data_IF_466914003931
#
_entry.id   IF_466914003931
#
_cell.length_a   1.000
_cell.length_b   1.000
_cell.length_c   1.000
_cell.angle_alpha   90.00
_cell.angle_beta   90.00
_cell.angle_gamma   90.00
#
_symmetry.space_group_name_H-M   'P 1'
#
loop_
_entity.id
_entity.type
_entity.pdbx_description
1 polymer ?
#
# COMPACT_ATOMS: atom_id res chain seq x y z
N UNK A 1 -4.94 -2.08 -18.70
CA UNK A 1 -4.93 -1.16 -17.71
C UNK A 1 -3.84 -0.99 -17.18
N UNK A 2 -3.37 0.29 -15.94
CA UNK A 2 -2.45 0.20 -15.52
C UNK A 2 -2.28 1.44 -15.09
N UNK A 3 -1.84 1.67 -13.52
CA UNK A 3 -1.21 2.81 -13.05
C UNK A 3 0.49 2.29 -13.69
N UNK A 4 1.07 3.77 -14.40
CA UNK A 4 2.43 3.52 -14.78
C UNK A 4 3.03 5.18 -13.93
N UNK A 5 4.22 5.09 -13.38
CA UNK A 5 4.96 5.88 -13.36
C UNK A 5 6.29 6.00 -13.97
N UNK A 6 6.71 7.05 -14.24
CA UNK A 6 7.77 7.29 -15.02
C UNK A 6 8.52 8.26 -14.82
N UNK A 7 9.89 8.30 -14.30
CA UNK A 7 10.83 8.99 -13.98
C UNK A 7 10.35 9.95 -13.13
N UNK A 8 9.81 9.07 -11.88
CA UNK A 8 8.92 10.59 -11.08
C UNK A 8 10.10 10.76 -10.37
N UNK A 9 10.53 12.50 -9.62
CA UNK A 9 11.17 13.33 -9.03
C UNK A 9 10.05 13.83 -7.50
N UNK A 10 10.49 13.76 -6.41
CA UNK A 10 9.43 14.71 -5.70
C UNK A 10 9.90 14.85 -4.58
N UNK A 11 10.02 16.58 -4.10
CA UNK A 11 10.79 16.84 -3.25
C UNK A 11 9.40 17.83 -2.95
N UNK A 12 9.35 17.62 -1.30
CA UNK A 12 8.11 18.59 -0.39
C UNK A 12 8.23 20.09 -0.40
N UNK A 13 9.62 20.19 -0.88
CA UNK A 13 10.09 21.63 -0.56
C UNK A 13 9.37 22.15 -1.60
N UNK A 14 9.80 22.05 -3.33
CA UNK A 14 9.26 22.58 -4.42
C UNK A 14 8.16 22.85 -4.62
N UNK A 15 7.55 21.65 -3.87
CA UNK A 15 5.62 21.23 -3.77
C UNK A 15 5.13 22.78 -3.00
N UNK A 16 5.82 23.29 -1.52
CA UNK A 16 4.83 24.29 -0.86
C UNK A 16 5.55 25.81 -1.47
N UNK A 17 6.21 25.84 -2.92
CA UNK A 17 6.21 27.20 -3.31
C UNK A 17 6.75 28.12 -2.21
N UNK A 18 7.19 28.11 -1.55
CA UNK A 18 8.45 28.81 -0.76
C UNK A 18 9.68 28.85 -1.33
N UNK A 19 9.18 30.54 -2.59
CA UNK A 19 10.48 31.10 -2.38
C UNK A 19 11.21 31.58 -1.60
N UNK A 20 12.77 31.52 -1.67
CA UNK A 20 14.06 32.16 -0.47
C UNK A 20 13.50 33.46 -0.25
N UNK A 21 12.64 33.88 1.07
CA UNK A 21 12.78 34.98 0.97
C UNK A 21 13.77 36.33 0.97
N UNK A 22 13.97 36.48 -0.41
CA UNK A 22 14.76 37.80 -0.38
C UNK A 22 15.79 38.76 0.28
N UNK A 23 16.22 38.46 2.09
CA UNK A 23 17.49 38.75 2.86
C UNK A 23 18.94 37.95 2.26
N UNK A 24 19.76 38.92 1.97
CA UNK A 24 21.19 38.77 2.07
C UNK A 24 21.71 38.14 2.79
N UNK A 25 21.81 36.48 2.81
CA UNK A 25 22.37 35.65 3.57
C UNK A 25 23.78 35.14 3.15
N UNK A 26 24.76 35.06 3.80
CA UNK A 26 26.17 34.87 3.71
C UNK A 26 26.39 33.45 2.68
N UNK A 27 27.49 33.93 1.96
CA UNK A 27 27.60 32.70 0.86
C UNK A 27 28.13 31.45 1.78
N UNK A 28 28.94 31.96 3.00
CA UNK A 28 28.84 30.59 3.62
C UNK A 28 27.96 29.72 4.34
N UNK A 29 27.02 30.34 4.31
CA UNK A 29 25.56 29.60 5.14
C UNK A 29 24.85 28.89 3.84
N UNK A 30 24.89 29.18 2.78
CA UNK A 30 24.37 29.19 1.20
C UNK A 30 24.64 27.52 1.12
N UNK A 31 26.61 27.24 1.15
CA UNK A 31 26.94 26.44 0.82
C UNK A 31 27.07 24.80 1.84
N UNK A 32 26.05 25.17 3.18
CA UNK A 32 26.39 24.46 4.41
C UNK A 32 24.47 24.05 4.42
N UNK A 33 23.36 25.24 3.82
CA UNK A 33 22.04 24.61 3.50
C UNK A 33 22.30 23.66 1.83
N UNK A 34 23.17 23.96 0.74
CA UNK A 34 22.79 22.96 -0.37
C UNK A 34 22.84 21.33 0.58
N UNK A 35 23.64 21.53 1.84
CA UNK A 35 23.32 19.99 2.31
C UNK A 35 22.38 19.62 2.53
N UNK A 36 21.72 18.70 2.16
CA UNK A 36 20.40 18.06 1.80
C UNK A 36 19.09 18.46 2.10
N UNK A 37 18.75 18.53 0.65
CA UNK A 37 17.66 18.28 0.00
C UNK A 37 17.20 16.63 0.02
N UNK A 38 15.95 16.68 0.92
CA UNK A 38 15.79 15.01 1.33
C UNK A 38 14.71 15.36 -0.09
N UNK A 39 15.31 14.37 -1.10
CA UNK A 39 14.24 14.48 -2.35
C UNK A 39 13.70 12.99 -1.59
N UNK A 40 12.35 13.09 -1.69
CA UNK A 40 11.38 11.66 -0.83
C UNK A 40 11.37 11.34 -2.26
N UNK A 41 11.22 11.31 -3.90
CA UNK A 41 11.53 9.93 -4.70
C UNK A 41 12.27 11.19 -5.62
N UNK A 42 13.72 10.19 -6.26
CA UNK A 42 14.33 10.28 -7.20
C UNK A 42 14.47 9.48 -8.67
N UNK A 43 13.59 9.99 -9.39
CA UNK A 43 13.60 9.08 -10.88
C UNK A 43 12.86 7.58 -11.00
N UNK A 44 11.85 7.83 -9.83
CA UNK A 44 11.32 6.66 -9.90
C UNK A 44 10.38 6.62 -11.13
N UNK A 45 10.67 4.91 -11.48
CA UNK A 45 9.83 4.19 -12.52
C UNK A 45 9.16 2.97 -12.38
N UNK A 46 7.84 2.78 -12.29
CA UNK A 46 6.95 1.62 -12.08
C UNK A 46 5.71 1.31 -12.77
N UNK A 47 5.25 -0.17 -13.19
CA UNK A 47 4.33 -0.23 -13.67
C UNK A 47 3.69 -0.95 -12.86
N UNK A 48 2.29 -0.92 -12.54
CA UNK A 48 1.50 -1.52 -11.76
C UNK A 48 0.43 -2.15 -12.70
N UNK A 49 0.30 -3.61 -12.90
CA UNK A 49 -0.57 -4.38 -13.73
C UNK A 49 -1.96 -4.16 -13.53
N UNK A 50 -3.10 -4.39 -13.50
CA UNK A 50 -4.30 -4.33 -13.28
C UNK A 50 -4.49 -6.14 -12.85
N UNK A 51 -4.82 -6.12 -11.77
CA UNK A 51 -5.61 -7.58 -11.00
C UNK A 51 -4.34 -7.92 -10.51
N UNK A 52 -3.29 -7.17 -10.18
CA UNK A 52 -2.05 -7.50 -9.59
C UNK A 52 -2.36 -7.13 -8.08
N UNK A 53 -1.72 -8.02 -7.00
CA UNK A 53 -1.12 -7.68 -5.85
C UNK A 53 0.24 -7.19 -5.64
N UNK A 54 0.49 -5.65 -5.60
CA UNK A 54 1.84 -5.53 -5.74
C UNK A 54 1.90 -5.30 -4.03
N UNK A 55 3.38 -5.77 -3.25
CA UNK A 55 3.26 -5.36 -2.25
C UNK A 55 4.82 -4.43 -2.11
N UNK A 56 4.79 -3.41 -1.54
CA UNK A 56 6.07 -1.97 -1.76
C UNK A 56 5.98 -2.02 -0.26
N UNK A 57 7.89 -1.96 -0.28
CA UNK A 57 8.60 -2.63 1.15
C UNK A 57 10.16 -1.35 0.66
N UNK A 58 10.53 -1.31 2.25
CA UNK A 58 11.24 -0.42 2.20
C UNK A 58 11.38 0.29 4.22
N UNK A 59 12.77 0.61 4.01
CA UNK A 59 12.49 1.04 5.57
C UNK A 59 11.85 2.73 5.38
N UNK A 60 11.88 2.91 6.89
CA UNK A 60 11.01 4.33 7.52
C UNK A 60 11.70 5.28 6.30
N UNK A 61 11.21 6.18 5.64
CA UNK A 61 11.77 7.42 4.98
C UNK A 61 11.84 6.81 3.58
N UNK A 62 11.95 5.80 3.33
CA UNK A 62 12.22 5.32 1.76
C UNK A 62 11.44 6.18 0.72
N UNK A 63 10.51 6.57 0.86
CA UNK A 63 9.53 7.49 -0.08
C UNK A 63 8.14 6.46 -0.23
N UNK A 64 8.02 5.49 0.38
CA UNK A 64 6.47 4.79 -0.17
C UNK A 64 5.49 5.81 0.14
N UNK A 65 5.36 5.86 1.58
CA UNK A 65 3.60 6.68 1.55
C UNK A 65 4.08 8.03 0.41
N UNK A 66 5.29 8.92 0.00
CA UNK A 66 4.62 9.52 -1.11
C UNK A 66 4.75 9.24 -2.47
N UNK A 67 5.08 7.67 -2.64
CA UNK A 67 4.75 7.03 -3.42
C UNK A 67 3.26 7.31 -3.90
N UNK A 68 2.96 6.26 -3.07
CA UNK A 68 1.19 6.09 -2.83
C UNK A 68 0.35 7.29 -3.34
N UNK A 69 0.77 8.41 -2.74
CA UNK A 69 0.21 9.94 -2.35
C UNK A 69 0.08 10.20 -4.08
N UNK A 70 1.11 10.03 -4.54
CA UNK A 70 1.16 10.37 -6.04
C UNK A 70 0.63 9.48 -7.02
N UNK A 71 0.24 7.97 -6.77
CA UNK A 71 -1.04 6.94 -7.21
C UNK A 71 -1.98 7.68 -7.50
N UNK A 72 -2.71 8.25 -6.50
CA UNK A 72 -4.21 9.09 -5.95
C UNK A 72 -4.16 10.19 -6.72
N UNK A 73 -2.89 10.91 -6.98
CA UNK A 73 -3.10 12.40 -7.59
C UNK A 73 -3.29 13.30 -6.06
N UNK A 74 -3.03 13.01 -5.10
CA UNK A 74 -2.97 13.76 -3.85
C UNK A 74 -1.94 14.26 -4.09
N UNK A 75 -0.28 14.33 -3.83
CA UNK A 75 0.70 14.57 -4.87
C UNK A 75 0.93 14.65 -6.10
N UNK A 76 1.66 15.86 -6.62
CA UNK A 76 1.96 15.86 -7.78
C UNK A 76 3.62 15.59 -7.80
N UNK A 77 3.55 15.28 -9.06
CA UNK A 77 5.35 15.03 -9.29
C UNK A 77 6.00 16.31 -9.60
N UNK A 78 7.13 16.57 -9.43
CA UNK A 78 7.94 17.73 -10.00
C UNK A 78 8.32 17.89 -10.99
N UNK A 79 8.90 16.42 -11.33
CA UNK A 79 9.55 15.74 -12.39
C UNK A 79 8.72 14.55 -12.70
N UNK A 80 8.80 14.41 -14.12
CA UNK A 80 7.80 12.52 -14.83
C UNK A 80 6.42 12.46 -14.26
N UNK A 81 5.58 11.62 -14.86
CA UNK A 81 4.75 11.37 -14.56
C UNK A 81 4.02 10.02 -14.40
N UNK A 82 2.64 10.39 -13.40
CA UNK A 82 1.78 9.44 -13.32
C UNK A 82 0.50 9.55 -14.11
N UNK A 83 0.18 8.27 -14.49
CA UNK A 83 -0.80 8.13 -15.25
C UNK A 83 -1.99 6.95 -14.76
N UNK A 84 -3.21 7.17 -14.47
CA UNK A 84 -3.91 5.71 -13.90
C UNK A 84 -4.95 5.77 -15.04
N UNK A 85 -4.59 4.25 -15.47
CA UNK A 85 -4.97 4.22 -17.09
C UNK A 85 -4.85 4.95 -18.23
N UNK A 86 -5.81 5.74 -18.68
CA UNK A 86 -5.28 6.69 -19.40
C UNK A 86 -5.42 8.20 -18.81
N UNK A 87 -5.37 8.44 -17.74
CA UNK A 87 -5.64 9.86 -17.20
C UNK A 87 -4.44 10.44 -16.74
N UNK A 88 -4.03 11.36 -16.65
CA UNK A 88 -2.72 11.93 -16.25
C UNK A 88 -3.07 12.92 -15.08
N UNK A 89 -2.35 12.50 -13.76
CA UNK A 89 -2.80 13.10 -12.41
C UNK A 89 -2.86 14.35 -12.73
N UNK A 90 -1.53 15.40 -13.29
CA UNK A 90 -1.21 16.34 -13.24
C UNK A 90 -2.01 17.44 -14.20
N UNK A 91 -3.13 17.08 -14.94
CA UNK A 91 -4.13 17.32 -15.61
C UNK A 91 -5.52 17.24 -14.44
N UNK A 92 -5.92 18.74 -14.41
CA UNK A 92 -6.40 18.90 -13.49
C UNK A 92 -7.64 18.10 -13.68
N UNK A 93 -8.54 18.20 -14.73
CA UNK A 93 -9.88 17.52 -15.34
C UNK A 93 -9.66 15.88 -15.14
N UNK A 94 -8.66 15.39 -15.59
CA UNK A 94 -8.38 14.08 -15.41
C UNK A 94 -8.28 13.37 -14.63
N UNK A 95 -7.92 14.68 -13.15
CA UNK A 95 -7.10 13.82 -11.90
C UNK A 95 -8.51 13.41 -11.57
N UNK A 96 -9.32 13.87 -11.35
CA UNK A 96 -10.75 13.71 -10.49
C UNK A 96 -10.99 12.15 -11.17
N UNK A 97 -10.63 11.94 -12.55
CA UNK A 97 -11.29 10.36 -12.84
C UNK A 97 -10.37 9.75 -12.42
N UNK A 98 -8.84 10.01 -12.14
CA UNK A 98 -7.73 9.13 -11.68
C UNK A 98 -7.78 8.62 -10.22
N UNK A 99 -8.27 9.72 -9.95
CA UNK A 99 -9.05 9.76 -8.33
C UNK A 99 -10.33 8.56 -8.06
N UNK A 100 -10.75 8.74 -8.78
CA UNK A 100 -12.07 7.89 -8.61
C UNK A 100 -12.07 6.51 -8.82
N UNK A 101 -10.87 5.94 -9.41
CA UNK A 101 -9.90 4.77 -9.86
C UNK A 101 -9.31 4.43 -8.38
N UNK A 102 -8.76 5.36 -7.85
CA UNK A 102 -7.84 4.98 -7.12
C UNK A 102 -8.21 4.76 -5.43
N UNK A 103 -8.87 4.26 -4.48
CA UNK A 103 -8.90 4.03 -3.24
C UNK A 103 -7.74 3.83 -2.47
N UNK A 104 -7.71 5.36 -1.49
CA UNK A 104 -6.37 5.26 -1.18
C UNK A 104 -6.71 5.06 0.24
N UNK A 105 -6.15 4.45 1.26
CA UNK A 105 -6.42 3.92 2.96
C UNK A 105 -4.77 4.18 3.19
N UNK A 106 -5.05 5.28 4.31
CA UNK A 106 -3.61 5.64 4.99
C UNK A 106 -3.40 5.07 6.50
N UNK A 107 -2.62 5.16 6.95
CA UNK A 107 -2.05 4.46 8.36
C UNK A 107 -3.25 5.28 8.99
N UNK A 108 -3.94 4.60 10.27
CA UNK A 108 -4.81 4.74 10.95
C UNK A 108 -5.78 5.24 10.52
N UNK A 109 -6.77 4.41 9.64
CA UNK A 109 -7.55 4.95 8.77
C UNK A 109 -9.05 5.31 9.55
N UNK A 110 -8.83 4.81 10.69
CA UNK A 110 -10.21 5.12 11.80
C UNK A 110 -10.15 6.63 12.06
N UNK A 111 -9.40 7.35 12.17
CA UNK A 111 -9.07 8.99 12.28
C UNK A 111 -9.63 9.57 11.63
N UNK A 112 -10.12 9.14 10.35
CA UNK A 112 -10.58 10.27 9.27
C UNK A 112 -12.22 9.73 9.24
N UNK A 113 -13.18 8.66 10.13
CA UNK A 113 -14.42 8.88 10.76
C UNK A 113 -14.41 10.18 11.28
N UNK A 114 -15.55 10.42 10.92
CA UNK A 114 -16.36 12.21 11.43
C UNK A 114 -18.20 12.12 10.89
N UNK A 115 -18.86 11.52 10.72
CA UNK A 115 -19.83 11.68 10.01
C UNK A 115 -21.13 10.95 11.84
N UNK A 116 -22.19 11.69 11.60
CA UNK A 116 -22.93 11.39 12.84
C UNK A 116 -23.20 9.82 12.67
N UNK A 117 -23.10 8.68 11.95
CA UNK A 117 -23.24 7.82 11.76
C UNK A 117 -22.12 6.64 10.63
N UNK A 118 -21.75 5.41 10.88
CA UNK A 118 -21.21 4.63 9.93
C UNK A 118 -21.72 4.45 8.39
N UNK A 119 -23.09 4.55 8.45
CA UNK A 119 -23.88 4.25 7.66
C UNK A 119 -23.57 6.03 6.64
N UNK A 120 -23.68 7.25 7.13
CA UNK A 120 -23.48 8.12 6.75
C UNK A 120 -22.14 8.21 6.05
N UNK A 121 -20.65 8.24 7.13
CA UNK A 121 -19.69 8.01 6.72
C UNK A 121 -19.27 7.23 5.81
N UNK A 122 -19.61 5.95 5.44
CA UNK A 122 -19.19 5.10 4.60
C UNK A 122 -19.75 5.59 3.42
N UNK A 123 -21.34 5.99 3.51
CA UNK A 123 -22.17 6.68 2.06
C UNK A 123 -21.24 8.03 1.68
N UNK A 124 -20.43 8.52 2.34
CA UNK A 124 -19.49 9.96 1.85
C UNK A 124 -19.28 9.63 0.28
N UNK A 125 -17.83 8.98 0.30
CA UNK A 125 -17.88 8.42 -0.63
C UNK A 125 -18.28 8.02 -2.12
N UNK A 126 -18.93 7.68 -2.19
CA UNK A 126 -20.26 7.30 -3.01
C UNK A 126 -20.79 8.69 -3.40
N UNK A 127 -21.44 9.28 -2.69
CA UNK A 127 -21.95 10.73 -2.75
C UNK A 127 -21.45 11.34 -3.37
N UNK A 128 -20.12 12.01 -2.99
CA UNK A 128 -18.48 12.59 -3.60
C UNK A 128 -18.71 11.83 -5.46
N UNK A 129 -19.08 10.93 -5.42
CA UNK A 129 -18.91 10.68 -6.91
C UNK A 129 -19.88 10.87 -7.91
N UNK A 130 -21.17 11.48 -6.91
CA UNK A 130 -22.49 12.15 -7.63
C UNK A 130 -23.52 11.04 -7.72
N UNK A 131 -23.34 9.39 -7.09
CA UNK A 131 -24.00 8.69 -7.14
C UNK A 131 -25.62 9.42 -6.06
N UNK A 132 -26.99 8.87 -6.42
CA UNK A 132 -28.06 9.25 -5.60
C UNK A 132 -28.06 8.31 -4.18
N UNK A 133 -28.96 8.81 -3.36
CA UNK A 133 -29.18 8.36 -2.07
C UNK A 133 -29.26 6.46 -1.84
N UNK A 134 -29.93 6.24 -2.76
CA UNK A 134 -30.21 5.12 -2.22
C UNK A 134 -29.04 4.34 -2.69
N UNK A 135 -28.03 4.37 -4.00
CA UNK A 135 -27.38 3.97 -4.56
C UNK A 135 -26.06 4.16 -3.76
N UNK A 136 -25.84 4.89 -2.85
CA UNK A 136 -25.11 5.58 -1.85
C UNK A 136 -25.09 4.08 -0.85
N UNK A 137 -26.37 4.08 -0.36
CA UNK A 137 -26.69 3.18 1.34
C UNK A 137 -26.91 2.10 0.64
N UNK A 138 -26.77 1.38 -0.95
CA UNK A 138 -26.58 0.41 -1.11
C UNK A 138 -25.33 -0.08 -1.31
N UNK A 139 -24.36 0.59 -1.97
CA UNK A 139 -22.80 0.59 -1.53
C UNK A 139 -21.96 0.46 -0.14
N UNK A 140 -23.18 1.40 0.56
CA UNK A 140 -22.88 1.47 2.00
C UNK A 140 -22.99 0.20 2.75
N UNK A 141 -24.08 -0.35 2.70
CA UNK A 141 -24.65 -1.66 3.37
C UNK A 141 -23.58 -2.78 2.61
N UNK A 142 -23.40 -3.20 1.31
CA UNK A 142 -22.63 -3.61 0.76
C UNK A 142 -20.82 -3.77 1.04
N UNK A 143 -20.14 -2.59 1.12
CA UNK A 143 -19.33 -2.46 1.35
C UNK A 143 -18.85 -3.04 3.21
N UNK A 144 -20.12 -2.24 4.34
CA UNK A 144 -19.98 -2.73 5.17
C UNK A 144 -19.62 -4.31 5.65
N UNK A 145 -20.59 -5.18 4.69
CA UNK A 145 -20.84 -6.70 4.51
C UNK A 145 -19.07 -7.41 4.09
N UNK A 146 -18.46 -6.92 3.76
CA UNK A 146 -17.38 -6.68 2.96
C UNK A 146 -16.24 -6.77 4.19
N UNK A 147 -16.30 -6.04 4.99
CA UNK A 147 -15.10 -5.56 6.26
C UNK A 147 -15.74 -6.67 7.28
N UNK A 148 -16.74 -7.27 7.41
CA UNK A 148 -17.55 -7.67 8.41
C UNK A 148 -18.23 -7.13 9.42
N UNK A 149 -18.83 -5.96 8.79
CA UNK A 149 -19.53 -4.97 9.70
C UNK A 149 -20.88 -5.66 9.36
N UNK A 150 -22.12 -6.22 10.27
CA UNK A 150 -23.44 -6.39 9.80
C UNK A 150 -23.84 -4.77 9.65
N UNK A 151 -24.67 -4.48 8.73
CA UNK A 151 -25.64 -3.07 8.04
C UNK A 151 -26.79 -3.11 9.51
N UNK A 152 -27.36 -4.42 9.74
CA UNK A 152 -28.39 -4.11 10.31
C UNK A 152 -28.22 -3.15 12.12
N UNK A 153 -26.81 -3.79 12.08
CA UNK A 153 -26.28 -3.52 13.44
C UNK A 153 -25.60 -1.98 13.91
N UNK A 154 -24.57 -2.11 12.67
CA UNK A 154 -23.36 -1.05 12.70
C UNK A 154 -23.95 0.27 11.96
N UNK A 155 -24.96 0.34 10.65
CA UNK A 155 -25.16 1.22 10.16
C UNK A 155 -25.48 2.91 10.75
N UNK A 156 -26.42 2.80 12.00
CA UNK A 156 -26.77 3.61 12.73
C UNK A 156 -25.69 4.18 13.57
N UNK A 157 -24.87 2.95 14.14
CA UNK A 157 -24.34 3.56 15.32
C UNK A 157 -23.15 4.34 14.96
N UNK A 158 -23.33 5.84 15.62
CA UNK A 158 -22.09 6.71 15.93
C UNK A 158 -20.33 5.96 15.53
N UNK A 159 -20.09 6.60 14.78
CA UNK A 159 -18.19 5.48 14.59
C UNK A 159 -17.58 6.00 15.96
N UNK A 160 -18.31 7.08 16.72
CA UNK A 160 -17.04 7.28 17.96
C UNK A 160 -17.34 5.88 18.76
N UNK A 161 -18.68 5.55 18.72
CA UNK A 161 -18.79 4.19 20.01
C UNK A 161 -18.39 2.91 19.43
N UNK A 162 -17.71 2.66 18.65
CA UNK A 162 -17.14 1.19 17.27
C UNK A 162 -15.55 1.30 18.92
N UNK A 163 -15.09 -0.27 18.30
CA UNK A 163 -14.36 -0.41 18.92
C UNK A 163 -13.01 -0.11 17.74
N UNK A 164 -11.79 -0.10 18.29
CA UNK A 164 -10.56 0.58 16.81
C UNK A 164 -10.86 -0.20 16.29
N UNK A 165 -10.95 -1.76 16.00
CA UNK A 165 -10.64 -2.84 15.46
C UNK A 165 -12.36 -2.54 14.17
N UNK A 166 -13.34 -2.09 14.89
CA UNK A 166 -14.57 -1.80 13.82
C UNK A 166 -14.84 -0.18 12.93
N UNK A 167 -13.81 0.56 13.95
CA UNK A 167 -13.89 1.81 13.72
C UNK A 167 -12.78 1.42 12.16
N UNK A 168 -11.78 1.05 12.15
CA UNK A 168 -10.69 0.54 11.10
C UNK A 168 -11.70 -0.06 9.90
N UNK A 169 -12.34 -1.12 10.10
CA UNK A 169 -13.49 -2.06 9.11
C UNK A 169 -14.70 -0.72 8.35
N UNK A 170 -15.04 0.11 9.09
CA UNK A 170 -15.84 0.95 8.98
C UNK A 170 -15.34 2.35 7.99
N UNK A 171 -13.73 2.45 8.37
CA UNK A 171 -13.11 3.41 7.71
C UNK A 171 -11.99 3.01 6.01
N UNK A 172 -12.16 1.79 6.02
CA UNK A 172 -11.91 0.78 5.23
C UNK A 172 -13.38 0.91 4.24
N UNK A 173 -14.10 0.64 5.01
CA UNK A 173 -15.21 0.10 4.04
C UNK A 173 -16.02 1.37 3.19
N UNK A 174 -15.58 2.64 4.02
CA UNK A 174 -15.81 4.36 3.17
C UNK A 174 -14.71 4.23 1.95
N UNK A 175 -13.90 3.49 1.85
CA UNK A 175 -13.38 3.80 0.13
C UNK A 175 -13.51 2.56 -0.44
N UNK A 176 -13.92 1.37 0.13
CA UNK A 176 -14.33 0.48 -0.63
C UNK A 176 -15.77 0.74 -1.28
N UNK A 177 -16.51 1.32 -1.01
CA UNK A 177 -18.31 1.76 -1.22
C UNK A 177 -18.00 2.88 -2.60
N UNK A 178 -16.70 3.54 -2.60
CA UNK A 178 -16.47 3.84 -4.06
C UNK A 178 -16.13 2.74 -5.39
N UNK A 179 -16.26 1.63 -4.79
CA UNK A 179 -15.67 0.46 -6.10
C UNK A 179 -14.57 0.90 -6.71
N UNK A 180 -13.36 1.02 -6.16
CA UNK A 180 -11.84 1.27 -6.56
C UNK A 180 -11.71 0.63 -7.66
N UNK A 181 -10.83 0.58 -8.64
CA UNK A 181 -10.10 -0.42 -9.56
C UNK A 181 -8.69 -0.35 -8.90
N UNK A 182 -8.06 0.14 -8.23
CA UNK A 182 -6.81 0.00 -7.40
C UNK A 182 -7.17 0.62 -6.22
N UNK A 183 -6.92 -0.18 -5.40
CA UNK A 183 -7.16 -0.19 -3.99
C UNK A 183 -5.11 0.10 -3.23
N UNK A 184 -4.98 1.06 -2.76
CA UNK A 184 -3.85 1.22 -2.19
C UNK A 184 -3.82 1.43 -0.97
N UNK A 185 -3.02 0.83 0.22
CA UNK A 185 -3.16 0.55 1.47
C UNK A 185 -1.52 0.92 1.98
N UNK A 186 -1.74 1.36 3.00
CA UNK A 186 -0.69 2.06 3.45
C UNK A 186 -0.68 1.91 4.98
N UNK A 187 0.19 0.66 5.04
CA UNK A 187 0.14 0.11 6.39
C UNK A 187 -0.98 -0.09 7.02
N UNK A 188 -1.92 -0.92 6.23
CA UNK A 188 -3.49 -1.16 6.98
C UNK A 188 -3.43 -2.08 8.36
N UNK A 189 -2.24 -2.74 8.38
CA UNK A 189 -2.38 -3.83 9.81
C UNK A 189 -1.57 -3.36 10.75
N UNK A 190 -1.11 -1.93 10.46
CA UNK A 190 -0.43 -1.51 12.21
C UNK A 190 -1.41 -1.19 13.11
N UNK A 191 -0.98 -1.83 14.39
CA UNK A 191 -1.45 -2.02 15.58
C UNK A 191 -2.97 -2.97 15.73
N UNK A 192 -3.16 -3.91 14.76
CA UNK A 192 -3.87 -5.37 14.87
C UNK A 192 -3.15 -6.21 15.18
N UNK A 193 -4.12 -7.08 16.21
CA UNK A 193 -3.95 -8.34 16.50
C UNK A 193 -3.97 -9.03 15.55
N UNK A 194 -2.91 -10.41 15.47
CA UNK A 194 -2.97 -11.41 14.58
C UNK A 194 -4.52 -11.92 14.03
N UNK A 195 -5.30 -11.89 14.69
CA UNK A 195 -6.68 -12.27 14.42
C UNK A 195 -7.30 -11.11 13.14
N UNK A 196 -7.16 -10.05 13.29
CA UNK A 196 -7.57 -8.48 12.86
C UNK A 196 -6.89 -8.68 11.30
N UNK A 197 -5.46 -8.44 11.49
CA UNK A 197 -4.07 -8.77 10.26
C UNK A 197 -5.17 -9.88 9.45
N UNK A 198 -5.11 -10.68 9.59
CA UNK A 198 -5.41 -12.23 8.97
C UNK A 198 -7.07 -11.60 8.40
N UNK A 199 -8.30 -11.39 9.24
CA UNK A 199 -9.32 -10.35 8.46
C UNK A 199 -9.02 -9.96 7.54
N UNK A 200 -8.17 -8.75 7.62
CA UNK A 200 -8.03 -7.83 6.42
C UNK A 200 -7.53 -8.39 5.40
N UNK A 201 -6.44 -9.35 5.56
CA UNK A 201 -5.52 -10.03 4.42
C UNK A 201 -6.61 -11.05 3.54
N UNK A 202 -7.64 -11.87 4.31
CA UNK A 202 -8.48 -12.52 3.77
C UNK A 202 -9.59 -11.76 3.09
N UNK A 203 -10.01 -10.73 3.78
CA UNK A 203 -10.77 -9.84 2.92
C UNK A 203 -10.03 -9.11 2.02
N UNK A 204 -9.32 -8.34 1.78
CA UNK A 204 -8.48 -8.36 0.36
C UNK A 204 -8.26 -9.14 -0.84
N UNK A 205 -7.71 -10.68 -0.60
CA UNK A 205 -7.91 -11.32 -1.46
C UNK A 205 -9.24 -11.86 -2.08
N UNK A 206 -10.36 -11.61 -1.30
CA UNK A 206 -11.65 -12.38 -1.85
C UNK A 206 -12.22 -10.63 -2.92
N UNK A 207 -11.73 -9.29 -2.16
CA UNK A 207 -11.97 -8.37 -2.83
C UNK A 207 -11.28 -8.38 -4.23
N UNK A 208 -10.07 -8.93 -4.41
CA UNK A 208 -9.32 -8.88 -5.62
C UNK A 208 -9.59 -10.59 -6.78
N UNK A 209 -10.28 -11.22 -5.94
CA UNK A 209 -10.88 -12.49 -6.93
C UNK A 209 -12.13 -12.06 -7.37
N UNK A 210 -13.08 -11.73 -6.09
CA UNK A 210 -14.37 -11.34 -6.85
C UNK A 210 -14.81 -10.30 -7.69
N UNK A 211 -13.80 -8.97 -7.55
CA UNK A 211 -13.95 -7.80 -8.49
C UNK A 211 -12.24 -7.60 -9.27
N UNK A 212 -11.74 -8.26 -9.57
CA UNK A 212 -10.39 -7.69 -9.95
C UNK A 212 -9.90 -6.35 -9.78
N UNK A 213 -10.11 -6.64 -8.44
CA UNK A 213 -9.41 -4.88 -8.04
C UNK A 213 -7.76 -5.07 -7.99
N UNK A 214 -7.30 -4.25 -8.32
CA UNK A 214 -5.37 -4.17 -8.08
C UNK A 214 -5.28 -3.97 -6.59
N UNK A 215 -4.58 -4.82 -6.00
CA UNK A 215 -4.06 -4.15 -4.66
C UNK A 215 -2.48 -3.93 -4.53
N UNK A 216 -2.21 -2.54 -3.90
CA UNK A 216 -1.23 -2.00 -3.48
C UNK A 216 -1.19 -2.35 -1.95
N UNK A 217 -0.12 -2.95 -2.14
CA UNK A 217 0.01 -2.63 -0.05
C UNK A 217 1.59 -2.18 0.55
N UNK A 218 1.56 -1.34 0.88
CA UNK A 218 2.74 -0.70 2.03
C UNK A 218 2.79 -1.55 3.18
N UNK A 219 3.93 -2.62 3.14
CA UNK A 219 3.69 -3.47 4.33
C UNK A 219 5.12 -3.54 4.68
N UNK A 220 5.43 -3.77 6.46
CA UNK A 220 6.41 -4.13 7.20
C UNK A 220 6.75 -5.40 7.44
N UNK A 221 5.72 -6.44 7.38
CA UNK A 221 5.58 -7.65 7.32
C UNK A 221 6.09 -8.41 6.03
N UNK A 222 6.95 -8.76 5.73
CA UNK A 222 7.51 -9.82 4.86
C UNK A 222 6.72 -10.53 4.99
N UNK A 223 6.66 -11.65 5.75
CA UNK A 223 6.12 -12.70 5.27
C UNK A 223 4.67 -12.62 5.09
N UNK A 224 4.07 -11.69 5.18
CA UNK A 224 2.38 -11.34 4.73
C UNK A 224 2.56 -10.88 3.02
N UNK A 225 3.94 -9.85 3.12
CA UNK A 225 4.30 -9.31 1.66
C UNK A 225 4.55 -10.86 0.46
N UNK A 226 5.46 -11.63 1.19
CA UNK A 226 5.66 -13.05 0.88
C UNK A 226 4.15 -13.74 0.34
N UNK A 227 3.39 -13.73 1.48
CA UNK A 227 2.18 -14.70 1.24
C UNK A 227 1.38 -14.37 0.06
N UNK A 228 1.32 -12.77 0.34
CA UNK A 228 0.17 -12.28 -0.88
C UNK A 228 0.16 -11.63 -1.90
N UNK A 229 1.42 -10.74 -2.11
CA UNK A 229 1.87 -10.01 -3.25
C UNK A 229 2.27 -11.43 -4.62
N UNK A 230 1.99 -10.62 -5.72
CA UNK A 230 2.75 -11.52 -6.74
C UNK A 230 4.07 -10.70 -7.18
N UNK A 231 3.82 -9.29 -6.56
CA UNK A 231 4.80 -9.04 -7.24
C UNK A 231 5.42 -8.14 -6.30
N UNK A 232 6.86 -7.56 -6.02
CA UNK A 232 7.10 -6.58 -4.78
C UNK A 232 8.42 -5.79 -5.54
N UNK A 233 7.81 -4.66 -4.97
CA UNK A 233 8.66 -3.35 -5.17
C UNK A 233 9.58 -2.88 -3.84
N UNK A 234 10.63 -2.90 -4.24
CA UNK A 234 11.50 -2.56 -3.24
C UNK A 234 12.09 -1.27 -2.92
N UNK A 235 11.95 -0.23 -2.04
CA UNK A 235 11.81 1.07 -2.07
C UNK A 235 13.49 1.89 -1.07
N UNK A 236 14.81 2.26 -1.32
CA UNK A 236 15.72 2.75 -0.57
C UNK A 236 16.01 4.21 -0.91
N UNK A 237 16.35 4.79 -0.44
CA UNK A 237 16.53 6.61 -0.69
C UNK A 237 16.21 7.30 -1.73
N UNK A 238 14.12 7.14 -1.48
CA UNK A 238 13.49 7.53 -2.51
C UNK A 238 13.25 6.85 -4.09
N UNK A 239 14.47 5.75 -4.29
CA UNK A 239 14.63 5.00 -5.54
C UNK A 239 14.27 3.88 -5.70
N UNK A 240 13.42 3.01 -6.40
CA UNK A 240 12.85 1.93 -6.92
C UNK A 240 14.06 1.11 -6.87
N UNK A 241 14.57 0.14 -6.27
CA UNK A 241 15.79 -0.68 -6.00
C UNK A 241 15.82 -1.65 -6.48
N UNK A 242 14.69 -2.75 -6.37
CA UNK A 242 14.45 -3.78 -6.88
C UNK A 242 12.84 -3.83 -7.27
N UNK A 243 12.45 -4.56 -7.93
CA UNK A 243 10.85 -4.85 -8.54
C UNK A 243 10.88 -6.39 -9.49
N UNK A 244 10.12 -7.33 -8.57
CA UNK A 244 9.91 -8.53 -9.37
C UNK A 244 9.13 -9.07 -8.68
N UNK A 245 8.60 -10.66 -9.04
CA UNK A 245 8.07 -11.83 -8.42
C UNK A 245 8.32 -11.43 -7.02
N UNK A 246 7.52 -11.49 -5.98
CA UNK A 246 7.63 -11.59 -4.55
C UNK A 246 8.78 -12.87 -4.28
N UNK A 247 8.71 -14.41 -4.99
CA UNK A 247 9.33 -14.86 -4.74
C UNK A 247 10.91 -14.94 -4.92
N UNK A 248 11.29 -13.90 -6.38
CA UNK A 248 12.34 -13.51 -6.82
C UNK A 248 13.32 -12.71 -6.07
N UNK A 249 12.18 -11.87 -5.61
CA UNK A 249 12.95 -10.44 -4.56
C UNK A 249 13.42 -11.15 -3.19
N UNK A 250 12.82 -11.97 -2.96
CA UNK A 250 12.76 -12.48 -1.10
C UNK A 250 13.70 -13.64 -1.47
N UNK A 251 14.61 -14.61 -2.51
CA UNK A 251 15.80 -14.79 -2.38
C UNK A 251 16.74 -14.36 -2.66
N UNK A 252 16.86 -13.24 -2.87
CA UNK A 252 18.18 -11.79 -2.54
C UNK A 252 18.15 -11.67 -1.24
N UNK A 253 18.06 -12.78 0.14
CA UNK A 253 17.79 -12.23 1.29
C UNK A 253 18.79 -11.64 1.85
N UNK A 254 20.22 -11.58 1.12
CA UNK A 254 21.50 -10.80 1.31
C UNK A 254 21.46 -9.34 0.59
N UNK A 255 20.91 -9.47 -0.43
CA UNK A 255 20.48 -8.23 -1.04
C UNK A 255 19.53 -7.23 -0.01
N UNK A 256 18.62 -7.34 0.24
CA UNK A 256 17.29 -7.30 1.40
C UNK A 256 18.09 -6.96 2.62
N UNK A 257 18.85 -7.59 3.23
CA UNK A 257 19.50 -7.39 4.63
C UNK A 257 20.70 -6.06 4.29
N UNK A 258 21.37 -6.10 3.11
CA UNK A 258 22.69 -5.04 2.60
C UNK A 258 21.59 -3.93 2.91
N UNK A 259 20.33 -3.87 2.66
CA UNK A 259 19.49 -2.62 2.29
C UNK A 259 18.62 -2.56 4.06
N UNK A 260 19.02 -2.93 4.89
CA UNK A 260 18.66 -2.72 6.12
C UNK A 260 16.92 -3.08 6.14
N UNK A 261 16.35 -4.13 5.47
CA UNK A 261 15.33 -4.62 5.48
C UNK A 261 15.63 -6.19 5.90
N UNK A 262 14.41 -6.34 6.58
CA UNK A 262 13.94 -7.79 7.22
C UNK A 262 13.82 -8.48 5.90
N UNK A 263 13.60 -9.96 6.27
CA UNK A 263 12.96 -11.06 5.10
C UNK A 263 12.71 -12.02 6.10
N UNK A 264 11.44 -12.66 4.82
CA UNK A 264 10.53 -13.90 5.90
C UNK A 264 10.68 -14.45 6.54
N UNK A 265 10.64 -15.37 7.40
CA UNK A 265 10.43 -16.27 8.32
C UNK A 265 11.26 -17.40 7.72
N UNK A 266 10.45 -17.46 7.05
CA UNK A 266 10.81 -19.18 6.16
C UNK A 266 12.19 -18.59 5.23
N UNK A 267 11.99 -17.59 3.80
CA UNK A 267 13.48 -17.70 4.00
C UNK A 267 15.09 -17.22 4.62
N UNK A 268 14.70 -16.91 5.91
CA UNK A 268 15.87 -16.87 6.92
C UNK A 268 15.70 -17.90 7.46
N UNK A 269 15.03 -18.56 7.71
CA UNK A 269 15.27 -20.37 7.70
C UNK A 269 15.73 -21.56 6.92
N UNK A 270 15.34 -20.77 5.33
CA UNK A 270 15.78 -21.62 4.47
C UNK A 270 17.50 -21.30 4.09
N UNK A 271 17.66 -19.63 4.38
CA UNK A 271 19.37 -19.94 4.25
C UNK A 271 20.06 -19.77 5.09
N UNK A 272 19.56 -20.31 6.29
CA UNK A 272 20.12 -21.02 7.87
C UNK A 272 20.16 -22.65 7.56
N UNK A 273 19.46 -23.33 6.72
CA UNK A 273 19.04 -24.51 6.37
C UNK A 273 20.44 -24.41 5.21
N UNK A 274 20.44 -23.65 4.27
CA UNK A 274 21.73 -24.23 3.29
C UNK A 274 23.05 -23.73 3.80
N UNK A 275 23.26 -22.94 4.72
CA UNK A 275 24.75 -22.40 5.53
C UNK A 275 24.51 -23.91 6.15
N UNK A 276 24.28 -24.96 6.59
CA UNK A 276 24.37 -26.38 7.19
C UNK A 276 24.37 -27.23 6.27
N UNK A 277 24.76 -26.65 4.64
CA UNK A 277 24.89 -27.98 3.50
C UNK A 277 23.49 -28.55 3.33
N UNK A 278 22.49 -28.06 3.43
CA UNK A 278 21.27 -28.57 3.08
C UNK A 278 20.75 -28.09 2.23
N UNK A 279 20.50 -28.88 1.01
CA UNK A 279 19.80 -28.39 -0.67
C UNK A 279 18.10 -27.86 -0.47
N UNK A 280 18.25 -26.69 0.34
CA UNK A 280 16.91 -26.32 0.27
C UNK A 280 16.66 -25.16 -0.73
N UNK A 281 15.42 -25.21 -1.80
CA UNK A 281 15.58 -24.06 -2.58
C UNK A 281 15.41 -22.89 -2.31
N UNK A 282 16.26 -22.09 -3.15
CA UNK A 282 16.80 -20.51 -3.18
C UNK A 282 15.01 -19.98 -3.01
N UNK A 283 14.06 -20.02 -3.93
CA UNK A 283 12.63 -20.15 -4.01
C UNK A 283 11.73 -20.12 -2.46
N UNK A 284 11.62 -21.25 -1.60
CA UNK A 284 11.31 -21.66 -0.38
C UNK A 284 10.93 -20.55 0.49
N UNK A 285 10.41 -19.12 0.10
CA UNK A 285 10.48 -17.76 0.72
C UNK A 285 8.46 -17.66 2.03
N UNK A 286 8.02 -18.74 1.80
CA UNK A 286 6.59 -19.40 2.31
C UNK A 286 7.00 -20.24 3.44
N UNK A 287 6.42 -20.14 4.58
CA UNK A 287 6.17 -21.60 5.33
C UNK A 287 5.82 -22.97 5.10
N UNK A 288 4.92 -22.63 4.22
CA UNK A 288 4.40 -24.36 3.40
C UNK A 288 5.37 -24.63 2.85
N UNK A 289 6.11 -23.78 1.47
CA UNK A 289 7.48 -24.47 0.66
C UNK A 289 8.54 -25.13 1.66
N UNK A 290 8.85 -24.44 3.17
CA UNK A 290 9.82 -24.86 3.34
C UNK A 290 9.47 -26.41 4.30
N UNK A 291 8.43 -26.44 4.53
CA UNK A 291 7.65 -27.48 5.21
C UNK A 291 7.34 -28.70 4.57
N UNK A 292 6.91 -28.54 3.19
CA UNK A 292 6.93 -29.35 2.35
C UNK A 292 8.63 -29.97 2.02
N UNK A 293 9.45 -29.12 2.11
CA UNK A 293 10.99 -29.39 1.67
C UNK A 293 11.63 -30.62 2.67
N UNK A 294 11.34 -29.74 3.89
CA UNK A 294 11.58 -30.68 5.75
C UNK A 294 10.72 -32.46 5.26
N UNK A 295 9.52 -32.04 5.28
CA UNK A 295 9.21 -33.38 5.42
C UNK A 295 9.05 -34.44 3.90
N UNK A 296 9.90 -33.83 2.62
CA UNK A 296 10.25 -34.41 1.60
C UNK A 296 11.74 -35.24 2.06
N UNK A 297 12.54 -34.18 2.64
CA UNK A 297 13.78 -34.67 2.82
C UNK A 297 14.16 -35.57 4.13
N UNK A 298 13.30 -35.15 4.85
CA UNK A 298 13.31 -36.25 6.23
C UNK A 298 12.41 -37.60 5.80
N UNK A 299 12.13 -37.94 4.88
CA UNK A 299 11.07 -39.18 4.31
C UNK A 299 9.98 -39.55 5.45
N UNK A 300 9.71 -38.54 5.83
CA UNK A 300 8.53 -37.86 6.78
C UNK A 300 6.99 -37.59 5.79
N UNK A 301 6.74 -38.56 5.25
CA UNK A 301 5.59 -38.53 4.68
C UNK A 301 4.88 -39.56 5.24
N UNK A 302 3.60 -38.62 6.24
CA UNK A 302 2.35 -39.23 6.70
C UNK A 302 1.82 -40.46 6.10
#
# INVERSE_FOLDING_TARGET
MAIVIEQVTYDYQMASGAAPDGKRRNRRAEAQEIAVRETALSGVSLTINEGEFLGVIGHTGSGKSTLVQLMNGLLLPNEGSVTVDEFDTRDKQQRREARARVGLVFQYPEYQLFEESVEKDVAFGPKNLGLDERACIERAHEALRLVGLDPERFAQKSPFDLSGGEKRRAALAGILAMRPKYLVLDEPMAGLDPHGRRSILDMLERLRTDTGCTVIMISHSMDDVARHADRVAVMAHGRLVLLGAAQEVFSRADELTALGLNVPQAAKLACLLRARGLDVPREAVRPEQVTDWILTYGGWRA
#
